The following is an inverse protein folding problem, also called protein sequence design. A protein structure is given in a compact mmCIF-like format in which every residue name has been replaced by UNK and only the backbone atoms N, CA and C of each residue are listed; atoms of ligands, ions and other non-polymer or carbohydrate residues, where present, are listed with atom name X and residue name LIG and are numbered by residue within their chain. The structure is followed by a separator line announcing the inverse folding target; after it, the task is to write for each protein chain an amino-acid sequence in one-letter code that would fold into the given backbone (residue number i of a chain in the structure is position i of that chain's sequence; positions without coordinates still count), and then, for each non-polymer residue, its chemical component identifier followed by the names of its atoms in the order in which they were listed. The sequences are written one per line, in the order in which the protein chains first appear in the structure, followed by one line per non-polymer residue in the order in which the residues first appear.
data_IF_183780735145
#
_entry.id   IF_183780735145
#
_cell.length_a   1.000
_cell.length_b   1.000
_cell.length_c   1.000
_cell.angle_alpha   90.00
_cell.angle_beta   90.00
_cell.angle_gamma   90.00
#
_symmetry.space_group_name_H-M   'P 1'
#
loop_
_entity.id
_entity.type
_entity.pdbx_description
1 polymer ?
#
# COMPACT_ATOMS: atom_id res chain seq x y z
N UNK A 1 32.45 16.79 -20.15
CA UNK A 1 31.69 16.59 -21.15
C UNK A 1 31.15 15.27 -20.29
N UNK A 2 29.83 15.18 -19.83
CA UNK A 2 29.20 13.76 -18.64
C UNK A 2 28.32 13.66 -19.52
N UNK A 3 27.89 12.65 -20.11
CA UNK A 3 27.31 11.76 -20.63
C UNK A 3 26.23 11.00 -19.27
N UNK A 4 25.00 11.23 -18.73
CA UNK A 4 24.67 10.32 -18.09
C UNK A 4 23.84 9.40 -19.00
N UNK A 5 24.67 7.92 -18.73
CA UNK A 5 23.95 6.95 -19.51
C UNK A 5 21.93 6.67 -19.10
N UNK A 6 21.08 6.49 -20.18
CA UNK A 6 19.60 6.50 -19.85
C UNK A 6 19.04 5.37 -19.22
N UNK A 7 18.28 6.19 -18.21
CA UNK A 7 17.12 5.74 -18.25
C UNK A 7 15.75 6.07 -18.91
N UNK A 8 15.66 5.79 -20.14
CA UNK A 8 14.37 6.18 -20.74
C UNK A 8 13.39 5.33 -19.54
N UNK A 9 12.11 6.06 -19.32
CA UNK A 9 11.05 5.71 -18.86
C UNK A 9 10.33 5.43 -19.88
N UNK A 10 10.34 3.76 -20.68
CA UNK A 10 9.50 3.53 -21.81
C UNK A 10 7.78 4.34 -21.10
N UNK A 11 7.68 5.21 -22.12
CA UNK A 11 5.92 5.72 -21.72
C UNK A 11 5.40 4.27 -22.18
N UNK A 12 5.07 4.23 -21.21
CA UNK A 12 4.35 3.15 -20.79
C UNK A 12 2.75 3.48 -21.47
N UNK A 13 2.22 2.54 -22.88
CA UNK A 13 1.07 2.66 -23.41
C UNK A 13 0.13 3.08 -22.64
N UNK A 14 -0.43 3.94 -22.80
CA UNK A 14 -1.75 5.02 -22.61
C UNK A 14 -3.09 3.99 -22.64
N UNK A 15 -2.84 2.55 -22.70
CA UNK A 15 -4.17 2.05 -23.82
C UNK A 15 -5.33 2.93 -23.08
N UNK A 16 -5.54 3.52 -23.94
CA UNK A 16 -7.12 4.10 -23.47
C UNK A 16 -8.64 2.65 -23.47
N UNK A 17 -8.34 1.45 -23.68
CA UNK A 17 -9.26 0.22 -22.98
C UNK A 17 -8.93 0.08 -22.47
N UNK A 18 -7.89 0.23 -21.01
CA UNK A 18 -7.68 -0.19 -20.20
C UNK A 18 -8.83 -0.11 -18.92
N UNK A 19 -9.88 -0.75 -19.50
CA UNK A 19 -10.81 -1.33 -18.54
C UNK A 19 -10.52 -2.24 -17.45
N UNK A 20 -9.15 -1.98 -17.20
CA UNK A 20 -8.96 -3.45 -16.09
C UNK A 20 -8.26 -2.83 -14.75
N UNK A 21 -8.45 -1.30 -14.56
CA UNK A 21 -8.22 -1.16 -13.33
C UNK A 21 -9.17 -0.74 -12.65
N UNK A 22 -10.39 -0.72 -12.57
CA UNK A 22 -11.22 -0.32 -11.74
C UNK A 22 -11.38 -0.55 -10.38
N UNK A 23 -10.97 -0.28 -9.30
CA UNK A 23 -10.72 -0.52 -8.06
C UNK A 23 -11.97 -0.83 -7.62
N UNK A 24 -12.85 -1.97 -6.95
CA UNK A 24 -13.68 -2.38 -6.51
C UNK A 24 -14.42 -1.31 -5.65
N UNK A 25 -15.37 -0.66 -5.75
CA UNK A 25 -15.68 0.59 -4.57
C UNK A 25 -16.25 -0.36 -3.11
N UNK A 26 -15.62 0.40 -2.52
CA UNK A 26 -15.96 0.48 -0.85
C UNK A 26 -15.29 1.25 0.02
N UNK A 27 -14.73 1.09 1.09
CA UNK A 27 -14.12 2.01 2.31
C UNK A 27 -13.60 1.51 3.30
N UNK A 28 -12.47 2.18 3.94
CA UNK A 28 -11.71 1.85 4.85
C UNK A 28 -12.10 2.34 6.22
N UNK A 29 -12.15 1.11 7.10
CA UNK A 29 -12.50 0.88 8.15
C UNK A 29 -11.20 0.86 9.34
N UNK A 30 -11.20 1.48 10.67
CA UNK A 30 -10.12 1.23 11.45
C UNK A 30 -9.78 -0.44 11.47
N UNK A 31 -8.57 -1.31 11.97
CA UNK A 31 -8.59 -2.36 12.49
C UNK A 31 -7.62 -2.30 13.39
N UNK A 32 -7.49 -3.58 14.39
CA UNK A 32 -6.91 -3.73 15.51
C UNK A 32 -5.71 -4.92 14.72
N UNK A 33 -4.40 -4.64 15.59
CA UNK A 33 -3.07 -5.38 14.81
C UNK A 33 -3.67 -7.04 14.50
N UNK A 34 -4.48 -7.59 15.78
CA UNK A 34 -5.23 -8.79 15.15
C UNK A 34 -5.78 -9.13 14.46
N UNK A 35 -6.42 -8.10 13.96
CA UNK A 35 -7.76 -7.85 12.32
C UNK A 35 -6.73 -8.39 11.45
N UNK A 36 -5.95 -6.89 11.16
CA UNK A 36 -4.88 -6.98 10.19
C UNK A 36 -4.09 -8.48 10.11
N UNK A 37 -3.15 -8.71 10.92
CA UNK A 37 -2.58 -10.03 10.52
C UNK A 37 -3.35 -11.28 10.35
N UNK A 38 -4.48 -11.60 10.54
CA UNK A 38 -5.75 -12.04 10.41
C UNK A 38 -6.03 -12.12 8.78
N UNK A 39 -6.18 -11.21 8.40
CA UNK A 39 -6.85 -10.71 6.72
C UNK A 39 -5.39 -11.18 6.16
N UNK A 40 -4.21 -11.01 6.61
CA UNK A 40 -3.01 -11.16 6.10
C UNK A 40 -2.84 -12.84 5.92
N UNK A 41 -3.29 -13.16 6.78
CA UNK A 41 -3.02 -15.28 6.80
C UNK A 41 -3.84 -15.73 5.74
N UNK A 42 -5.15 -14.87 5.64
CA UNK A 42 -6.12 -15.82 5.41
C UNK A 42 -6.62 -15.59 3.71
N UNK A 43 -5.88 -14.33 3.32
CA UNK A 43 -6.12 -14.27 2.40
C UNK A 43 -4.63 -14.39 0.86
N UNK A 44 -5.19 -14.33 -0.28
CA UNK A 44 -3.72 -14.56 -1.29
C UNK A 44 -3.91 -12.80 -1.88
N UNK A 45 -2.94 -12.04 -0.78
CA UNK A 45 -2.66 -11.15 -1.42
C UNK A 45 -1.13 -10.89 -1.71
N UNK A 46 -0.99 -9.42 -2.59
CA UNK A 46 0.25 -9.07 -3.19
C UNK A 46 0.10 -7.84 -2.65
N UNK A 47 1.41 -7.42 -2.57
CA UNK A 47 1.62 -6.27 -1.81
C UNK A 47 1.52 -4.78 -3.43
N UNK A 48 0.62 -3.93 -3.07
CA UNK A 48 0.38 -2.91 -4.08
C UNK A 48 0.90 -1.40 -4.16
N UNK A 49 1.03 -1.26 -2.60
CA UNK A 49 2.02 0.16 -2.33
C UNK A 49 3.30 -0.02 -1.34
N UNK A 50 4.25 0.50 -0.66
CA UNK A 50 5.37 0.48 0.17
C UNK A 50 5.94 1.75 0.57
N UNK A 51 5.61 2.42 1.71
CA UNK A 51 6.74 3.48 1.60
C UNK A 51 7.73 3.92 2.61
N UNK A 52 8.95 3.75 3.08
CA UNK A 52 9.71 3.49 4.05
C UNK A 52 10.52 4.77 4.38
N UNK A 53 10.23 5.40 5.07
CA UNK A 53 11.08 5.95 5.76
C UNK A 53 11.53 6.34 7.01
N UNK A 54 12.63 5.88 7.68
CA UNK A 54 13.18 5.28 9.09
C UNK A 54 13.55 6.68 9.67
N UNK A 55 14.14 7.40 8.75
CA UNK A 55 14.46 8.46 9.18
C UNK A 55 13.86 9.93 9.99
N UNK A 56 12.69 9.98 8.75
CA UNK A 56 11.69 11.24 8.70
C UNK A 56 12.12 12.08 7.79
N UNK A 57 12.04 12.06 6.87
CA UNK A 57 12.74 12.77 5.90
C UNK A 57 11.97 13.27 4.78
N UNK A 58 10.94 13.18 4.80
CA UNK A 58 9.66 12.98 4.05
C UNK A 58 8.42 13.57 5.11
N UNK A 59 8.47 13.37 6.61
CA UNK A 59 7.35 13.59 7.44
C UNK A 59 8.24 12.78 9.06
N UNK A 60 6.77 11.95 9.71
CA UNK A 60 6.91 11.01 10.42
C UNK A 60 7.59 9.90 9.59
N UNK A 61 8.50 9.31 10.94
CA UNK A 61 9.23 8.16 10.53
C UNK A 61 8.47 6.93 10.79
N UNK A 62 8.55 6.43 9.67
CA UNK A 62 7.44 5.06 9.55
C UNK A 62 7.59 4.15 8.33
N UNK A 63 6.69 3.38 8.30
CA UNK A 63 6.76 2.05 7.10
C UNK A 63 5.35 2.13 7.04
N UNK A 64 4.63 2.06 5.88
CA UNK A 64 3.32 2.00 5.00
C UNK A 64 3.73 0.72 4.45
N UNK A 65 2.62 0.03 4.57
CA UNK A 65 2.45 -1.17 3.17
C UNK A 65 0.71 -1.34 2.89
N UNK A 66 0.82 -1.29 1.59
CA UNK A 66 -1.24 -1.11 1.37
C UNK A 66 -0.66 -2.90 0.63
N UNK A 67 -2.00 -3.76 0.79
CA UNK A 67 -1.83 -4.73 0.48
C UNK A 67 -3.51 -4.95 -0.56
N UNK A 68 -3.46 -5.90 -1.66
CA UNK A 68 -4.87 -6.29 -2.27
C UNK A 68 -4.78 -7.56 -2.70
N UNK A 69 -6.01 -7.91 -3.29
CA UNK A 69 -6.16 -8.85 -4.40
C UNK A 69 -5.19 -9.30 -4.96
N UNK A 70 -4.72 -10.76 -5.77
CA UNK A 70 -3.87 -11.03 -6.51
C UNK A 70 -4.35 -10.35 -8.07
N UNK A 71 -5.58 -10.43 -8.37
CA UNK A 71 -6.61 -9.88 -9.57
C UNK A 71 -6.40 -8.51 -9.70
N UNK A 72 -5.45 -7.50 -8.85
CA UNK A 72 -5.29 -6.09 -8.66
C UNK A 72 -6.35 -5.05 -8.73
N UNK A 73 -7.09 -5.86 -8.34
CA UNK A 73 -8.69 -4.98 -7.74
C UNK A 73 -9.53 -4.40 -6.82
N UNK A 74 -8.93 -5.43 -5.75
CA UNK A 74 -9.78 -5.12 -4.61
C UNK A 74 -9.00 -4.98 -3.19
N UNK A 75 -8.87 -3.35 -2.61
CA UNK A 75 -7.18 -3.15 -1.91
C UNK A 75 -8.05 -4.01 -0.56
N UNK A 76 -7.44 -4.30 0.11
CA UNK A 76 -7.41 -5.73 1.54
C UNK A 76 -7.10 -5.08 2.52
N UNK A 77 -5.82 -4.86 3.08
CA UNK A 77 -5.01 -4.29 4.46
C UNK A 77 -4.10 -2.86 3.91
N UNK A 78 -3.96 -2.24 4.91
CA UNK A 78 -3.43 -1.52 4.92
C UNK A 78 -2.61 -0.88 6.08
N UNK A 79 -0.98 -0.76 6.50
CA UNK A 79 -0.80 -0.88 7.62
C UNK A 79 0.19 0.27 7.96
N UNK A 80 0.04 1.38 9.11
CA UNK A 80 1.64 1.97 8.65
C UNK A 80 1.75 1.26 10.50
N UNK A 81 3.35 1.89 10.17
CA UNK A 81 4.38 0.86 12.01
C UNK A 81 5.23 2.27 11.70
N UNK A 82 5.23 3.06 12.65
CA UNK A 82 6.20 3.88 13.46
C UNK A 82 7.44 3.26 13.89
N UNK A 83 8.29 4.13 13.21
CA UNK A 83 9.78 3.66 13.37
C UNK A 83 10.04 4.18 14.78
N UNK A 84 10.99 3.25 15.99
CA UNK A 84 11.19 3.40 17.16
C UNK A 84 11.72 5.28 18.03
N UNK A 85 11.69 5.81 17.02
CA UNK A 85 11.88 7.56 17.54
C UNK A 85 10.58 7.76 18.48
N UNK A 86 9.44 7.25 18.09
CA UNK A 86 8.09 7.33 19.41
C UNK A 86 7.44 5.83 19.53
N UNK A 87 8.22 5.56 20.64
CA UNK A 87 8.05 3.77 20.86
C UNK A 87 6.37 3.49 22.01
N UNK A 88 5.83 4.67 22.10
CA UNK A 88 4.50 4.84 22.53
C UNK A 88 3.67 4.91 21.68
N UNK A 89 3.92 4.89 20.06
CA UNK A 89 2.67 4.97 19.09
C UNK A 89 2.23 3.84 18.63
N UNK A 90 1.06 3.67 18.94
CA UNK A 90 0.41 2.57 18.35
C UNK A 90 0.26 2.06 16.37
N UNK A 91 0.87 1.02 15.77
CA UNK A 91 0.55 1.00 14.58
C UNK A 91 -0.94 1.18 14.17
N UNK A 92 -1.08 1.48 13.38
CA UNK A 92 -2.27 1.88 12.14
C UNK A 92 -2.51 0.93 11.42
N UNK A 93 -3.91 0.29 11.50
CA UNK A 93 -4.35 -1.04 10.70
C UNK A 93 -5.30 -0.43 9.83
N UNK A 94 -5.81 -0.33 8.90
CA UNK A 94 -6.80 -0.16 8.34
C UNK A 94 -7.48 -1.59 7.38
N UNK A 95 -8.43 -2.07 7.08
CA UNK A 95 -9.12 -3.19 5.76
C UNK A 95 -10.10 -2.30 5.32
N UNK A 96 -10.41 -2.79 4.05
CA UNK A 96 -11.35 -2.29 3.52
C UNK A 96 -12.11 -3.67 3.28
N UNK A 97 -13.32 -2.72 2.97
CA UNK A 97 -14.78 -3.25 3.31
C UNK A 97 -15.08 -2.80 1.87
N UNK A 98 -15.70 -3.99 0.94
CA UNK A 98 -16.68 -3.75 0.02
C UNK A 98 -17.80 -3.60 -0.29
N UNK A 99 -18.33 -2.76 -0.71
CA UNK A 99 -19.72 -1.83 -1.24
C UNK A 99 -20.63 -3.10 -1.36
N UNK A 100 -21.56 -4.14 -0.99
CA UNK A 100 -22.14 -4.75 -1.09
C UNK A 100 -23.10 -4.46 -2.51
#
# INVERSE_FOLDING_TARGET
MTYFGGCQLEEHDTDPDSSSHRIVPGTWREATCAESDEVRKNQDLTVWSGHTDTEGRYGEALMFTSWGSGDGRTPVVADVRYMDKDKDKPCEHRIYEVAG
#
